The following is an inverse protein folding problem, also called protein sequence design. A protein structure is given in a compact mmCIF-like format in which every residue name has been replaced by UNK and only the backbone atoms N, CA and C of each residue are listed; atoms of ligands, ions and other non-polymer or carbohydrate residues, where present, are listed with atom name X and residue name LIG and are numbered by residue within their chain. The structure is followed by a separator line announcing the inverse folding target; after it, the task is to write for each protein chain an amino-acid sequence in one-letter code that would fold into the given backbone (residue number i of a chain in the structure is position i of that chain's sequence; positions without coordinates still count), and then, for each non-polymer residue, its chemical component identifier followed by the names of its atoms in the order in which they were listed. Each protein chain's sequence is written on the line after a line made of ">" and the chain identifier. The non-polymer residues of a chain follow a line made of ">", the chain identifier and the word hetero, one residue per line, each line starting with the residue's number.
data_IF_998299376097
#
_entry.id   IF_998299376097
#
_cell.length_a   1.000
_cell.length_b   1.000
_cell.length_c   1.000
_cell.angle_alpha   90.00
_cell.angle_beta   90.00
_cell.angle_gamma   90.00
#
_symmetry.space_group_name_H-M   'P 1'
#
loop_
_entity.id
_entity.type
_entity.pdbx_description
1 polymer ?
#
# COMPACT_ATOMS: atom_id res chain seq x y z
N UNK A 1 16.96 -9.95 13.82
CA UNK A 1 17.73 -9.06 12.66
C UNK A 1 17.81 -10.02 11.31
N UNK A 2 17.65 -10.01 10.19
CA UNK A 2 17.72 -10.52 9.20
C UNK A 2 19.42 -10.41 8.24
N UNK A 3 19.96 -11.99 8.52
CA UNK A 3 21.38 -12.34 8.68
C UNK A 3 21.87 -12.17 7.35
N UNK A 4 21.20 -12.50 6.84
CA UNK A 4 21.56 -12.88 5.01
C UNK A 4 20.73 -12.04 3.78
N UNK A 5 19.84 -11.63 3.96
CA UNK A 5 18.45 -11.03 3.33
C UNK A 5 17.99 -10.04 3.58
N UNK A 6 17.77 -8.64 3.12
CA UNK A 6 17.01 -7.95 3.33
C UNK A 6 15.52 -7.46 2.52
N UNK A 7 13.74 -7.76 3.11
CA UNK A 7 12.70 -8.48 2.12
C UNK A 7 11.90 -7.35 2.33
N UNK A 8 11.46 -6.35 1.45
CA UNK A 8 10.25 -5.44 2.13
C UNK A 8 9.47 -6.20 0.82
N UNK A 9 8.14 -6.13 1.29
CA UNK A 9 6.54 -6.30 0.75
C UNK A 9 5.71 -5.51 0.25
N UNK A 10 4.94 -5.39 -0.41
CA UNK A 10 3.83 -4.51 -0.94
C UNK A 10 2.44 -5.42 -1.03
N UNK A 11 1.53 -5.41 0.17
CA UNK A 11 0.14 -5.56 -0.35
C UNK A 11 -0.52 -5.46 0.96
N UNK A 12 -1.94 -6.07 1.92
CA UNK A 12 -2.87 -6.24 2.55
C UNK A 12 -1.65 -6.66 4.00
N UNK A 13 -1.83 -5.71 5.24
CA UNK A 13 -1.21 -6.18 6.04
C UNK A 13 -1.69 -7.42 6.67
N UNK A 14 -3.32 -7.32 6.61
CA UNK A 14 -3.65 -8.82 7.23
C UNK A 14 -3.05 -10.18 6.49
N UNK A 15 -2.25 -10.52 5.08
CA UNK A 15 -1.68 -11.36 4.68
C UNK A 15 -0.54 -11.73 5.45
N UNK A 16 0.17 -10.25 5.77
CA UNK A 16 1.49 -10.61 6.54
C UNK A 16 1.23 -11.01 7.81
N UNK A 17 -0.06 -10.80 8.44
CA UNK A 17 -0.02 -10.36 10.43
C UNK A 17 -0.01 -11.92 10.94
N UNK A 18 -0.10 -12.65 10.44
CA UNK A 18 0.08 -14.36 10.73
C UNK A 18 1.59 -14.96 11.07
N UNK A 19 2.14 -14.12 9.98
CA UNK A 19 3.97 -14.15 10.00
C UNK A 19 4.77 -13.93 11.41
N UNK A 20 5.58 -15.23 11.43
CA UNK A 20 6.55 -14.95 12.56
C UNK A 20 7.12 -13.80 12.63
N UNK A 21 7.62 -13.24 11.15
CA UNK A 21 8.53 -11.99 10.86
C UNK A 21 7.68 -11.22 10.69
N UNK A 22 7.66 -9.84 11.29
CA UNK A 22 6.87 -8.51 10.66
C UNK A 22 7.99 -8.13 9.46
N UNK A 23 7.38 -7.90 8.33
CA UNK A 23 7.69 -7.49 7.10
C UNK A 23 7.53 -6.04 7.07
N UNK A 24 8.90 -5.08 6.85
CA UNK A 24 9.04 -3.84 6.14
C UNK A 24 7.99 -4.09 4.65
N UNK A 25 6.98 -3.30 4.77
CA UNK A 25 5.91 -2.98 3.71
C UNK A 25 5.29 -1.84 3.27
N UNK A 26 4.84 -2.03 1.82
CA UNK A 26 4.10 -0.82 1.59
C UNK A 26 2.59 -1.57 1.37
N UNK A 27 2.22 -0.80 2.14
CA UNK A 27 0.44 -0.73 2.33
C UNK A 27 -0.33 -0.17 1.39
N UNK A 28 -0.96 -1.16 0.60
CA UNK A 28 -1.80 0.20 -0.53
C UNK A 28 -3.11 0.70 0.72
N UNK A 29 -3.52 1.64 0.06
CA UNK A 29 -4.93 2.22 0.65
C UNK A 29 -6.32 1.80 -0.40
N UNK A 30 -5.91 0.11 -0.64
CA UNK A 30 -6.96 -0.20 -0.93
C UNK A 30 -8.67 0.20 -0.61
N UNK A 31 -8.77 0.31 0.67
CA UNK A 31 -10.14 0.59 0.48
C UNK A 31 -10.40 2.23 0.45
N UNK A 32 -9.90 3.07 0.80
CA UNK A 32 -9.53 5.07 0.12
C UNK A 32 -9.81 4.79 -1.65
N UNK A 33 -8.84 3.64 -1.75
CA UNK A 33 -8.82 3.53 -3.75
C UNK A 33 -10.23 2.90 -4.04
N UNK A 34 -10.81 2.07 -3.79
CA UNK A 34 -11.88 1.53 -3.88
C UNK A 34 -13.08 2.56 -4.27
N UNK A 35 -12.94 3.31 -2.44
CA UNK A 35 -14.14 4.25 -2.44
C UNK A 35 -13.93 5.29 -3.25
N UNK A 36 -12.81 6.06 -3.45
CA UNK A 36 -12.58 7.18 -4.93
C UNK A 36 -13.25 6.89 -6.18
N UNK A 37 -12.75 5.29 -6.55
CA UNK A 37 -13.15 5.02 -7.67
C UNK A 37 -14.64 4.66 -7.67
N UNK A 38 -15.50 4.37 -6.85
CA UNK A 38 -17.05 4.69 -7.19
C UNK A 38 -17.50 6.23 -6.87
N UNK A 39 -16.42 6.73 -6.25
CA UNK A 39 -17.01 8.50 -5.77
C UNK A 39 -16.97 8.49 -7.79
N UNK A 40 -15.79 9.08 -8.47
CA UNK A 40 -15.62 9.23 -9.48
C UNK A 40 -16.45 8.46 -10.94
N UNK A 41 -16.56 7.38 -10.68
CA UNK A 41 -17.84 6.66 -11.36
C UNK A 41 -19.37 7.47 -11.22
N UNK A 42 -19.40 7.28 -10.22
CA UNK A 42 -20.91 8.05 -9.60
C UNK A 42 -21.03 9.68 -9.57
N UNK A 43 -20.43 10.35 -9.65
CA UNK A 43 -19.71 11.56 -10.30
C UNK A 43 -20.17 11.51 -12.22
N UNK A 44 -19.31 10.94 -12.74
CA UNK A 44 -19.13 10.33 -14.19
C UNK A 44 -20.94 10.46 -14.65
N UNK A 45 -21.54 8.92 -13.83
CA UNK A 45 -22.72 9.26 -14.46
C UNK A 45 -23.66 10.38 -14.06
N UNK A 46 -23.34 11.21 -13.32
CA UNK A 46 -24.02 12.31 -12.83
C UNK A 46 -24.46 13.27 -13.71
N UNK A 47 -22.82 13.81 -14.38
CA UNK A 47 -22.41 14.72 -15.05
C UNK A 47 -22.30 14.52 -16.50
N UNK A 48 -22.59 13.09 -16.78
CA UNK A 48 -22.11 12.64 -18.09
C UNK A 48 -20.93 12.85 -18.59
N UNK A 49 -19.87 13.39 -17.82
CA UNK A 49 -18.88 13.78 -18.42
C UNK A 49 -17.63 12.44 -18.04
N UNK A 50 -17.11 12.02 -19.35
CA UNK A 50 -16.72 10.87 -19.18
C UNK A 50 -15.26 11.50 -19.92
N UNK A 51 -14.44 12.34 -19.37
CA UNK A 51 -13.21 12.90 -19.68
C UNK A 51 -12.16 12.16 -18.51
N UNK A 52 -10.88 11.65 -18.93
CA UNK A 52 -10.14 10.71 -18.63
C UNK A 52 -9.33 11.47 -17.07
N UNK A 53 -9.89 11.06 -15.94
CA UNK A 53 -8.98 11.54 -14.45
C UNK A 53 -7.74 10.93 -14.58
N UNK A 54 -6.83 11.26 -13.91
CA UNK A 54 -6.13 9.96 -12.69
C UNK A 54 -5.57 11.20 -11.18
N UNK A 55 -5.62 10.44 -10.71
CA UNK A 55 -5.74 10.89 -9.20
C UNK A 55 -4.43 9.74 -8.85
N UNK A 56 -3.44 9.92 -7.72
CA UNK A 56 -2.61 9.17 -6.92
C UNK A 56 -3.13 9.34 -5.21
N UNK A 57 -3.58 7.99 -5.02
CA UNK A 57 -3.15 7.87 -3.61
C UNK A 57 -2.67 7.01 -3.30
N UNK A 58 -1.28 7.74 -2.34
CA UNK A 58 -0.33 7.24 -1.45
C UNK A 58 -0.73 6.07 -0.86
N UNK A 59 -0.03 5.28 -0.56
CA UNK A 59 0.07 4.06 0.05
C UNK A 59 0.67 4.59 1.20
N UNK A 60 1.09 3.13 3.06
CA UNK A 60 1.62 3.48 4.14
C UNK A 60 2.92 2.91 4.05
N UNK A 61 3.75 3.57 4.14
CA UNK A 61 4.92 2.42 4.95
C UNK A 61 4.48 2.00 6.38
N UNK A 62 4.83 0.73 6.25
CA UNK A 62 4.81 -0.25 7.66
C UNK A 62 6.22 -0.66 7.76
N UNK A 63 7.07 0.12 8.86
CA UNK A 63 8.23 -0.67 9.09
C UNK A 63 7.66 -1.93 10.11
N UNK A 64 8.78 -3.03 9.67
CA UNK A 64 8.86 -4.21 10.00
C UNK A 64 10.48 -4.44 10.78
N UNK A 65 10.70 -5.77 10.86
CA UNK A 65 12.22 -6.07 11.18
C UNK A 65 12.86 -7.43 10.13
N UNK A 66 12.31 -7.14 8.98
CA UNK A 66 12.63 -7.49 7.86
C UNK A 66 13.62 -7.10 7.17
N UNK A 67 14.37 -5.67 7.27
CA UNK A 67 15.29 -4.67 6.02
C UNK A 67 16.32 -4.63 7.59
N UNK A 68 17.82 -4.75 7.62
CA UNK A 68 18.66 -3.95 8.47
C UNK A 68 18.83 -3.13 8.05
N UNK A 69 19.28 -1.96 9.26
CA UNK A 69 19.37 -0.90 9.12
C UNK A 69 20.88 -0.64 8.81
N UNK A 70 21.60 -0.11 7.57
CA UNK A 70 22.75 -0.41 7.07
C UNK A 70 23.25 0.97 7.28
N UNK A 71 22.88 1.74 8.19
CA UNK A 71 23.53 3.10 8.89
C UNK A 71 24.46 2.60 10.34
N UNK A 72 24.24 1.71 10.35
CA UNK A 72 24.69 1.56 11.80
C UNK A 72 26.31 0.73 11.50
N UNK A 73 26.71 1.01 11.01
CA UNK A 73 28.24 0.34 10.18
C UNK A 73 28.86 1.47 9.73
#
# INVERSE_FOLDING_TARGET
>A
MPADLSVTSFDLGETFASLPLQFDRMEQATVPLCARAVELLDEMMRTRDFEPRRERIPGRPVPGDSCRDWREE
#
